data_IF_064794523251
#
_entry.id   IF_064794523251
#
_cell.length_a   1.000
_cell.length_b   1.000
_cell.length_c   1.000
_cell.angle_alpha   90.00
_cell.angle_beta   90.00
_cell.angle_gamma   90.00
#
_symmetry.space_group_name_H-M   'P 1'
#
loop_
_entity.id
_entity.type
_entity.pdbx_description
1 polymer ?
#
# COMPACT_ATOMS: atom_id res chain seq x y z
N UNK A 1 4.02 5.58 5.24
CA UNK A 1 4.70 3.87 5.49
C UNK A 1 6.09 4.89 5.47
N UNK A 2 6.56 4.19 6.69
CA UNK A 2 8.42 4.40 6.67
C UNK A 2 8.68 6.02 6.40
N UNK A 3 7.97 6.70 6.81
CA UNK A 3 8.11 8.40 6.38
C UNK A 3 9.31 8.29 7.68
N UNK A 4 9.54 8.83 8.36
CA UNK A 4 10.16 8.60 9.70
C UNK A 4 11.37 8.34 9.48
N UNK A 5 11.66 6.70 8.42
CA UNK A 5 13.24 6.11 8.40
C UNK A 5 13.35 6.50 6.89
N UNK A 6 12.44 7.22 6.34
CA UNK A 6 12.62 7.23 4.95
C UNK A 6 13.21 9.13 4.93
N UNK A 7 12.81 9.56 5.87
CA UNK A 7 13.07 11.15 5.92
C UNK A 7 14.50 11.15 6.75
N UNK A 8 15.12 10.30 7.08
CA UNK A 8 16.35 10.14 7.78
C UNK A 8 17.25 9.37 6.76
N UNK A 9 17.19 8.54 6.31
CA UNK A 9 17.98 7.70 5.29
C UNK A 9 18.35 8.81 3.75
N UNK A 10 17.26 9.72 3.45
CA UNK A 10 17.07 10.47 2.42
C UNK A 10 17.67 11.39 2.66
N UNK A 11 18.24 11.85 3.59
CA UNK A 11 18.69 13.14 4.01
C UNK A 11 20.78 12.59 4.50
N UNK A 12 20.82 11.51 4.76
CA UNK A 12 22.45 10.81 4.52
C UNK A 12 22.42 10.57 2.97
N UNK A 13 21.70 9.94 2.09
CA UNK A 13 21.85 9.92 0.78
C UNK A 13 21.90 10.97 -0.10
N UNK A 14 21.54 12.09 0.24
CA UNK A 14 21.26 13.48 -0.63
C UNK A 14 22.96 13.96 -0.57
N UNK A 15 23.55 14.07 0.60
CA UNK A 15 24.52 14.40 1.19
C UNK A 15 25.57 13.54 0.63
N UNK A 16 25.63 12.57 0.78
CA UNK A 16 26.34 11.77 -0.26
C UNK A 16 26.49 11.33 -1.69
N UNK A 17 25.31 12.05 -2.27
CA UNK A 17 25.10 12.74 -3.99
C UNK A 17 25.69 13.57 -4.56
N UNK A 18 25.39 14.78 -3.17
CA UNK A 18 26.06 15.68 -3.47
C UNK A 18 27.68 15.98 -3.32
N UNK A 19 28.41 15.28 -2.90
CA UNK A 19 30.15 14.72 -3.21
C UNK A 19 30.58 13.88 -4.53
N UNK A 20 31.08 14.95 -4.89
CA UNK A 20 31.80 14.36 -6.16
C UNK A 20 32.93 13.42 -5.98
N UNK A 21 33.25 13.40 -5.00
CA UNK A 21 34.74 12.27 -4.52
C UNK A 21 34.12 11.98 -2.67
N UNK A 22 34.92 10.69 -2.91
CA UNK A 22 34.18 10.08 -1.47
C UNK A 22 35.24 9.14 -1.02
N UNK A 23 35.88 9.50 -0.09
CA UNK A 23 36.95 8.02 0.77
C UNK A 23 36.13 7.13 1.98
N UNK A 24 37.24 6.63 1.87
CA UNK A 24 36.47 5.50 3.05
C UNK A 24 35.80 6.11 4.21
N UNK A 25 36.39 7.59 4.85
CA UNK A 25 35.66 7.90 6.30
C UNK A 25 34.39 8.64 6.04
N UNK A 26 34.11 9.26 4.49
CA UNK A 26 32.44 9.46 4.37
C UNK A 26 31.62 8.21 4.03
N UNK A 27 31.81 7.66 3.89
CA UNK A 27 31.57 6.04 3.86
C UNK A 27 30.85 5.70 5.23
N UNK A 28 32.08 5.71 5.91
CA UNK A 28 32.02 5.27 7.03
C UNK A 28 31.24 6.10 8.09
N UNK A 29 31.26 7.39 8.00
CA UNK A 29 30.63 8.68 8.80
C UNK A 29 28.96 8.43 8.24
N UNK A 30 28.84 8.11 7.08
CA UNK A 30 27.29 7.88 6.46
C UNK A 30 26.78 6.80 6.99
N UNK A 31 27.16 5.86 7.04
CA UNK A 31 27.10 4.20 7.67
C UNK A 31 26.31 4.27 8.86
N UNK A 32 27.36 5.20 9.56
CA UNK A 32 27.09 5.33 11.32
C UNK A 32 25.64 6.07 11.30
N UNK A 33 25.26 7.29 10.68
CA UNK A 33 24.42 7.59 10.29
C UNK A 33 23.04 6.68 9.86
N UNK A 34 22.83 6.10 8.66
CA UNK A 34 22.31 4.35 8.45
C UNK A 34 21.93 3.98 9.85
N UNK A 35 23.22 3.36 10.71
CA UNK A 35 22.64 2.54 11.81
C UNK A 35 21.86 3.14 12.63
N UNK A 36 22.01 4.38 12.80
CA UNK A 36 20.98 4.96 13.77
C UNK A 36 19.82 5.21 13.15
N UNK A 37 19.66 5.50 12.08
CA UNK A 37 18.74 5.50 11.51
C UNK A 37 17.33 4.22 11.41
N UNK A 38 18.45 2.97 11.71
CA UNK A 38 17.84 1.60 11.24
C UNK A 38 17.48 1.59 12.92
N UNK A 39 18.67 1.65 13.77
CA UNK A 39 17.78 1.24 15.10
C UNK A 39 16.82 2.27 15.96
N UNK A 40 16.40 3.24 15.62
CA UNK A 40 15.64 4.31 15.90
C UNK A 40 14.46 3.79 14.86
N UNK A 41 14.10 3.25 14.20
CA UNK A 41 13.27 2.35 13.15
C UNK A 41 12.78 0.90 14.15
N UNK A 42 13.43 0.82 14.90
CA UNK A 42 13.13 -0.60 16.14
C UNK A 42 13.66 -1.72 14.84
N UNK A 43 14.61 -1.45 14.11
CA UNK A 43 15.32 -2.52 13.50
C UNK A 43 16.25 -3.67 14.55
N UNK A 44 16.01 -4.56 14.90
CA UNK A 44 17.00 -5.58 15.55
C UNK A 44 18.49 -5.32 15.38
N UNK A 45 18.82 -5.49 16.75
CA UNK A 45 20.51 -4.85 16.35
C UNK A 45 21.45 -5.84 15.95
N UNK A 46 21.23 -6.96 16.17
CA UNK A 46 22.22 -8.54 15.20
C UNK A 46 21.82 -8.02 13.44
N UNK A 47 20.66 -7.46 13.28
CA UNK A 47 20.15 -7.60 11.89
C UNK A 47 20.70 -5.82 11.31
N UNK A 48 20.96 -5.03 12.23
CA UNK A 48 21.70 -3.71 11.90
C UNK A 48 22.92 -3.96 12.11
N UNK A 49 23.58 -4.67 12.44
CA UNK A 49 25.03 -4.99 12.20
C UNK A 49 25.26 -5.80 11.29
N UNK A 50 24.74 -6.69 11.28
CA UNK A 50 24.99 -7.19 9.93
C UNK A 50 24.61 -6.61 8.35
N UNK A 51 23.18 -5.65 8.39
CA UNK A 51 23.29 -5.10 7.11
C UNK A 51 24.91 -3.92 7.45
N UNK A 52 24.86 -3.51 8.06
CA UNK A 52 26.13 -1.96 8.07
C UNK A 52 27.82 -2.89 7.43
N UNK A 53 27.69 -3.95 8.11
CA UNK A 53 28.88 -4.87 7.90
C UNK A 53 28.83 -5.52 5.91
N UNK A 54 28.12 -5.56 5.83
CA UNK A 54 27.51 -6.26 4.23
C UNK A 54 27.66 -5.01 3.41
N UNK A 55 27.26 -3.47 4.07
CA UNK A 55 27.03 -2.50 3.04
C UNK A 55 28.77 -1.95 3.14
N UNK A 56 29.36 -2.06 3.78
CA UNK A 56 30.77 -1.59 4.54
C UNK A 56 31.64 -2.63 3.29
N UNK A 57 31.32 -3.58 3.43
CA UNK A 57 31.96 -4.84 2.84
C UNK A 57 32.13 -3.80 0.89
N UNK A 58 30.83 -4.22 0.65
CA UNK A 58 31.02 -3.57 -0.94
C UNK A 58 31.37 -2.41 -1.14
N UNK A 59 31.11 -1.29 -0.52
CA UNK A 59 31.29 0.18 -0.19
C UNK A 59 32.48 0.81 -0.09
N UNK A 60 33.69 0.29 0.30
CA UNK A 60 34.79 0.50 0.75
C UNK A 60 35.77 0.15 -0.50
N UNK A 61 35.37 -0.38 -1.52
CA UNK A 61 36.19 -0.89 -2.60
C UNK A 61 36.31 0.00 -3.36
N UNK A 62 37.71 0.21 -3.99
CA UNK A 62 38.51 1.24 -4.70
C UNK A 62 37.52 1.49 -6.13
N UNK A 63 37.25 0.26 -6.53
CA UNK A 63 36.41 0.28 -7.65
C UNK A 63 35.04 1.29 -7.40
N UNK A 64 34.53 1.69 -6.26
CA UNK A 64 33.10 2.59 -5.94
C UNK A 64 33.68 3.89 -5.56
N UNK A 65 34.91 3.77 -4.87
CA UNK A 65 36.02 4.69 -4.50
C UNK A 65 35.71 6.16 -5.65
N UNK A 66 36.53 5.20 -6.57
CA UNK A 66 37.17 5.88 -7.88
C UNK A 66 36.32 5.80 -8.99
N UNK A 67 34.74 5.63 -8.93
CA UNK A 67 33.86 5.95 -9.86
C UNK A 67 33.32 7.37 -10.09
N UNK A 68 32.67 7.70 -11.18
CA UNK A 68 32.46 8.62 -11.36
C UNK A 68 31.17 9.43 -10.98
N UNK A 69 30.52 8.42 -9.90
CA UNK A 69 29.49 8.75 -9.45
C UNK A 69 29.14 8.00 -7.88
N UNK A 70 30.37 7.94 -6.98
CA UNK A 70 30.86 7.42 -5.85
C UNK A 70 29.71 7.20 -4.78
N UNK A 71 29.02 8.69 -4.58
CA UNK A 71 27.53 8.89 -3.90
C UNK A 71 26.72 7.67 -4.31
N UNK A 72 26.19 7.58 -5.78
CA UNK A 72 25.51 7.21 -6.23
C UNK A 72 25.21 4.95 -5.94
N UNK A 73 26.45 4.95 -6.40
CA UNK A 73 27.27 3.36 -5.94
C UNK A 73 27.01 3.10 -4.95
N UNK A 74 26.79 3.62 -3.64
CA UNK A 74 26.54 3.67 -2.29
C UNK A 74 25.39 3.54 -2.03
N UNK A 75 24.78 4.29 -2.43
CA UNK A 75 23.30 4.43 -2.54
C UNK A 75 22.53 2.83 -2.78
N UNK A 76 23.48 2.90 -4.13
CA UNK A 76 22.88 1.61 -4.64
C UNK A 76 22.83 0.32 -3.79
N UNK A 77 24.36 0.19 -3.65
CA UNK A 77 24.79 -0.60 -2.43
C UNK A 77 23.80 -1.12 -1.61
N UNK A 78 23.61 -0.13 -0.85
CA UNK A 78 22.85 0.08 0.41
C UNK A 78 21.23 -0.47 0.19
N UNK A 79 20.52 0.03 -1.31
CA UNK A 79 19.70 -0.48 -2.26
C UNK A 79 19.36 -2.24 -2.03
N UNK A 80 20.31 -2.72 -3.17
CA UNK A 80 20.82 -3.83 -2.68
C UNK A 80 21.20 -4.77 -1.47
N UNK A 81 21.62 -4.49 -0.93
CA UNK A 81 21.82 -5.14 0.61
C UNK A 81 20.45 -5.29 1.11
N UNK A 82 19.63 -4.19 1.18
CA UNK A 82 18.18 -3.65 1.76
C UNK A 82 16.89 -4.91 1.13
N UNK A 83 17.03 -5.02 -0.23
CA UNK A 83 16.33 -5.83 -0.91
C UNK A 83 16.87 -7.35 -0.70
N UNK A 84 18.17 -7.49 -0.58
CA UNK A 84 18.39 -9.23 0.27
C UNK A 84 18.13 -9.10 1.08
N UNK A 85 18.16 -8.67 2.15
CA UNK A 85 17.92 -8.60 3.46
C UNK A 85 16.25 -8.76 4.08
N UNK A 86 15.37 -8.58 2.84
CA UNK A 86 14.14 -8.30 2.68
C UNK A 86 13.70 -9.47 2.17
N UNK A 87 14.28 -10.28 1.52
CA UNK A 87 13.72 -11.48 0.90
C UNK A 87 14.70 -11.82 -0.58
N UNK A 88 15.12 -11.02 -1.39
CA UNK A 88 15.77 -10.77 -2.29
C UNK A 88 14.36 -10.43 -3.39
N UNK A 89 14.97 -10.49 -4.75
CA UNK A 89 14.13 -10.14 -5.66
C UNK A 89 13.02 -11.26 -6.18
N UNK A 90 11.59 -9.98 -6.34
CA UNK A 90 10.65 -10.50 -6.32
C UNK A 90 9.60 -11.11 -5.03
N UNK A 91 8.46 -11.03 -5.35
CA UNK A 91 7.27 -11.78 -4.33
C UNK A 91 8.09 -13.00 -4.02
N UNK A 92 7.75 -13.18 -2.87
CA UNK A 92 7.04 -14.95 -2.45
C UNK A 92 5.65 -14.88 -2.38
N UNK A 93 5.27 -15.69 -3.52
CA UNK A 93 3.89 -15.56 -3.57
C UNK A 93 3.72 -16.98 -2.31
N UNK A 94 1.93 -17.35 -1.84
CA UNK A 94 1.28 -18.07 -1.69
C UNK A 94 1.94 -19.60 -2.59
N UNK A 95 2.42 -20.85 -1.90
CA UNK A 95 2.40 -21.92 -2.10
C UNK A 95 0.96 -22.49 -2.26
N UNK A 96 0.40 -22.38 -3.49
CA UNK A 96 -0.93 -23.12 -3.79
C UNK A 96 -0.76 -24.42 -4.48
N UNK A 97 0.96 -24.96 -4.45
CA UNK A 97 0.59 -26.29 -5.37
C UNK A 97 0.15 -27.78 -4.28
N UNK A 98 -1.23 -28.05 -4.37
CA UNK A 98 -1.27 -29.07 -3.43
C UNK A 98 -2.86 -29.64 -3.87
N UNK A 99 -3.26 -30.62 -3.54
CA UNK A 99 -4.65 -30.96 -4.02
C UNK A 99 -5.58 -30.53 -3.37
N UNK A 100 -6.44 -30.06 -4.06
CA UNK A 100 -7.80 -29.53 -3.42
C UNK A 100 -8.72 -30.44 -3.00
N UNK A 101 -9.26 -29.89 -1.50
CA UNK A 101 -9.24 -28.58 -0.91
C UNK A 101 -7.50 -27.90 -0.14
N UNK A 102 -6.92 -26.99 -0.78
CA UNK A 102 -5.53 -26.70 -0.22
C UNK A 102 -6.29 -26.14 1.20
N UNK A 103 -5.39 -26.36 2.26
CA UNK A 103 -5.72 -25.92 3.19
C UNK A 103 -4.80 -24.43 3.62
N UNK A 104 -5.15 -23.56 4.41
CA UNK A 104 -4.37 -22.25 4.88
C UNK A 104 -4.67 -21.83 6.13
N UNK A 105 -3.86 -22.11 6.78
CA UNK A 105 -3.68 -22.20 8.07
C UNK A 105 -3.16 -20.29 9.02
N UNK A 106 -4.39 -19.91 9.55
CA UNK A 106 -3.81 -18.74 10.22
C UNK A 106 -3.59 -18.48 11.19
N UNK A 107 -2.63 -17.73 11.76
CA UNK A 107 -2.21 -18.09 12.96
C UNK A 107 -1.43 -16.80 13.59
N UNK A 108 -1.65 -16.27 14.73
CA UNK A 108 -0.82 -15.23 15.71
C UNK A 108 -1.31 -14.36 16.16
N UNK A 109 -0.76 -13.59 17.28
CA UNK A 109 -1.51 -12.98 18.61
C UNK A 109 -3.11 -12.51 18.66
N UNK A 110 -3.70 -12.26 19.57
CA UNK A 110 -4.77 -11.42 19.17
C UNK A 110 -4.64 -9.72 18.99
N UNK A 111 -5.32 -9.33 18.11
CA UNK A 111 -5.21 -8.09 17.66
C UNK A 111 -4.42 -8.11 16.40
N UNK A 112 -3.66 -8.52 16.22
CA UNK A 112 -2.79 -9.07 14.71
C UNK A 112 -3.48 -8.60 13.54
N UNK A 113 -4.85 -8.79 13.43
CA UNK A 113 -5.49 -8.57 12.25
C UNK A 113 -5.74 -10.07 11.67
N UNK A 114 -5.79 -11.26 12.23
CA UNK A 114 -6.05 -12.54 10.92
C UNK A 114 -6.97 -12.62 10.61
N UNK A 115 -8.32 -12.46 11.21
CA UNK A 115 -9.87 -13.16 11.07
C UNK A 115 -10.14 -11.46 9.78
N UNK A 116 -9.51 -10.25 9.77
CA UNK A 116 -9.61 -9.66 8.81
C UNK A 116 -9.15 -10.29 7.32
N UNK A 117 -7.44 -10.50 7.75
CA UNK A 117 -6.84 -10.72 6.98
C UNK A 117 -7.03 -11.97 5.99
N UNK A 118 -8.14 -13.04 6.85
CA UNK A 118 -8.54 -14.55 6.08
C UNK A 118 -9.45 -13.67 5.09
N UNK A 119 -10.23 -12.54 5.54
CA UNK A 119 -11.35 -11.98 4.45
C UNK A 119 -11.12 -11.51 3.10
N UNK A 120 -9.57 -10.91 3.61
CA UNK A 120 -8.93 -9.83 2.71
C UNK A 120 -8.58 -11.29 1.70
N UNK A 121 -7.76 -12.24 1.76
CA UNK A 121 -7.07 -13.32 1.61
C UNK A 121 -8.55 -14.02 0.70
N UNK A 122 -9.63 -14.41 1.28
CA UNK A 122 -10.19 -14.84 0.39
C UNK A 122 -10.65 -13.92 -0.64
N UNK A 123 -11.45 -13.19 -0.62
CA UNK A 123 -11.52 -11.96 -1.58
C UNK A 123 -10.75 -12.17 -2.75
N UNK A 124 -9.47 -11.87 -2.15
CA UNK A 124 -8.34 -11.97 -3.22
C UNK A 124 -8.19 -13.28 -4.19
N UNK A 125 -8.50 -14.06 -3.06
CA UNK A 125 -8.08 -15.79 -4.14
C UNK A 125 -9.45 -15.50 -4.99
N UNK A 126 -10.79 -14.93 -4.71
CA UNK A 126 -11.87 -15.73 -5.37
C UNK A 126 -11.79 -14.70 -6.42
N UNK A 127 -11.19 -13.54 -6.44
CA UNK A 127 -11.28 -12.31 -7.67
C UNK A 127 -10.79 -12.58 -8.58
N UNK A 128 -9.33 -12.68 -8.13
CA UNK A 128 -7.74 -12.22 -8.86
C UNK A 128 -7.63 -14.14 -9.44
N UNK A 129 -7.76 -15.31 -8.43
CA UNK A 129 -7.57 -16.40 -9.41
C UNK A 129 -8.79 -17.27 -9.24
N UNK A 130 -9.58 -16.57 -9.59
CA UNK A 130 -11.29 -17.48 -9.34
C UNK A 130 -11.30 -19.07 -8.94
N UNK A 131 -10.71 -18.97 -7.74
CA UNK A 131 -10.68 -19.89 -6.51
C UNK A 131 -12.30 -19.68 -5.71
N UNK A 132 -12.82 -21.04 -5.66
CA UNK A 132 -13.63 -21.60 -5.05
C UNK A 132 -13.13 -21.44 -3.43
N UNK A 133 -13.20 -20.37 -2.57
CA UNK A 133 -12.51 -20.16 -1.51
C UNK A 133 -14.10 -20.15 -0.57
N UNK A 134 -13.56 -21.55 1.05
CA UNK A 134 -14.08 -22.08 2.23
C UNK A 134 -13.61 -21.09 3.50
N UNK A 135 -14.72 -20.03 3.85
CA UNK A 135 -13.83 -19.55 5.71
C UNK A 135 -14.15 -20.39 6.52
N UNK A 136 -13.39 -20.83 7.22
CA UNK A 136 -13.78 -21.24 8.55
C UNK A 136 -13.08 -20.71 9.78
N UNK A 137 -14.24 -20.24 10.65
CA UNK A 137 -13.45 -19.71 12.15
C UNK A 137 -13.37 -20.74 13.04
N UNK A 138 -11.94 -20.80 13.94
CA UNK A 138 -11.63 -21.72 14.69
C UNK A 138 -11.90 -21.31 16.13
N UNK A 139 -12.16 -19.64 16.14
CA UNK A 139 -12.48 -19.23 17.05
C UNK A 139 -13.46 -19.04 17.99
N UNK A 140 -13.67 -20.47 18.56
CA UNK A 140 -14.81 -20.70 20.23
C UNK A 140 -14.93 -20.12 21.39
N UNK A 141 -13.92 -19.19 21.68
CA UNK A 141 -13.45 -18.60 22.97
C UNK A 141 -14.51 -17.29 22.74
N UNK A 142 -14.22 -16.78 21.55
CA UNK A 142 -15.27 -15.58 21.01
C UNK A 142 -15.90 -15.33 20.15
N UNK A 143 -17.42 -15.73 20.69
CA UNK A 143 -18.77 -16.22 19.59
C UNK A 143 -18.89 -14.89 18.68
N UNK A 144 -18.33 -13.51 19.46
CA UNK A 144 -18.16 -12.12 17.96
C UNK A 144 -17.16 -12.63 16.84
N UNK A 145 -16.28 -13.42 17.19
CA UNK A 145 -15.21 -13.67 15.99
C UNK A 145 -15.68 -13.88 14.86
N UNK A 146 -16.30 -15.36 15.31
CA UNK A 146 -17.20 -16.12 14.25
C UNK A 146 -17.80 -15.49 13.15
N UNK A 147 -19.05 -14.89 13.86
CA UNK A 147 -19.89 -13.82 13.57
C UNK A 147 -18.75 -12.76 12.63
N UNK A 148 -18.01 -11.96 13.12
CA UNK A 148 -17.35 -11.67 12.55
C UNK A 148 -16.94 -12.03 10.75
N UNK A 149 -16.27 -13.15 10.82
CA UNK A 149 -15.45 -13.84 10.02
C UNK A 149 -16.79 -13.77 8.86
N UNK A 150 -17.99 -14.14 9.35
CA UNK A 150 -19.36 -15.01 8.60
C UNK A 150 -19.56 -13.19 7.46
N UNK A 151 -19.46 -12.09 8.35
CA UNK A 151 -19.46 -10.90 7.95
C UNK A 151 -18.39 -10.76 6.74
N UNK A 152 -17.20 -10.97 6.89
CA UNK A 152 -16.35 -10.56 5.79
C UNK A 152 -16.26 -11.43 5.29
N UNK A 153 -16.37 -12.57 4.99
CA UNK A 153 -17.25 -13.95 3.99
C UNK A 153 -18.21 -13.45 3.21
N UNK A 154 -19.42 -12.75 3.62
CA UNK A 154 -20.42 -12.26 3.05
C UNK A 154 -19.72 -10.80 1.70
N UNK A 155 -18.84 -10.40 2.05
CA UNK A 155 -18.01 -8.78 1.65
C UNK A 155 -18.15 -9.38 1.01
N UNK A 156 -16.81 -10.45 1.03
CA UNK A 156 -15.62 -11.03 0.15
C UNK A 156 -16.62 -11.85 -1.05
N UNK A 157 -17.97 -12.11 -0.80
CA UNK A 157 -18.49 -12.80 -1.86
C UNK A 157 -18.35 -14.46 -1.45
N UNK A 158 -17.59 -15.23 -0.44
CA UNK A 158 -17.65 -16.41 -0.67
C UNK A 158 -18.20 -16.82 0.31
N UNK A 159 -18.42 -18.29 0.82
CA UNK A 159 -19.17 -19.05 1.99
C UNK A 159 -18.04 -19.02 3.18
N UNK A 160 -18.72 -18.88 4.19
CA UNK A 160 -18.35 -19.57 5.35
C UNK A 160 -18.76 -20.65 6.19
N UNK A 161 -18.04 -21.45 7.07
CA UNK A 161 -18.95 -22.89 7.49
C UNK A 161 -19.33 -21.99 8.26
N UNK A 162 -20.64 -22.74 8.38
CA UNK A 162 -21.58 -22.45 9.88
C UNK A 162 -20.90 -22.78 10.79
N UNK A 163 -21.63 -21.71 11.70
CA UNK A 163 -21.64 -21.92 13.32
C UNK A 163 -22.33 -23.41 14.08
N UNK A 164 -21.53 -24.17 14.77
CA UNK A 164 -22.40 -25.25 15.09
C UNK A 164 -21.73 -24.79 16.62
N UNK A 165 -22.63 -24.81 17.73
CA UNK A 165 -22.35 -24.62 19.18
C UNK A 165 -21.63 -26.14 19.56
N UNK A 166 -20.57 -25.83 20.55
CA UNK A 166 -20.13 -26.73 21.50
C UNK A 166 -18.92 -27.25 20.46
N UNK A 167 -18.89 -27.56 19.52
CA UNK A 167 -17.46 -27.36 18.32
C UNK A 167 -15.93 -27.17 19.24
N UNK A 168 -15.25 -27.93 19.38
CA UNK A 168 -13.79 -27.56 19.63
C UNK A 168 -13.25 -26.94 18.27
N UNK A 169 -12.15 -26.21 18.33
CA UNK A 169 -11.12 -26.07 16.86
C UNK A 169 -10.56 -26.48 16.45
N UNK A 170 -10.12 -27.76 16.43
CA UNK A 170 -10.44 -29.22 15.99
C UNK A 170 -11.10 -29.68 15.04
N UNK A 171 -12.12 -30.04 15.99
CA UNK A 171 -13.78 -30.41 15.05
C UNK A 171 -14.03 -29.43 14.06
N UNK A 172 -14.09 -28.36 14.63
CA UNK A 172 -14.27 -26.91 13.10
C UNK A 172 -13.54 -27.26 12.17
N UNK A 173 -11.84 -27.71 12.19
CA UNK A 173 -11.00 -28.30 10.80
C UNK A 173 -11.42 -28.90 10.20
N UNK A 174 -11.59 -29.99 11.14
CA UNK A 174 -11.78 -31.36 10.38
C UNK A 174 -13.12 -31.12 9.94
N UNK A 175 -14.24 -30.48 10.09
CA UNK A 175 -15.62 -30.61 9.49
C UNK A 175 -15.11 -29.62 8.56
N UNK A 176 -14.36 -28.33 8.13
CA UNK A 176 -14.14 -27.65 7.02
C UNK A 176 -13.42 -28.62 6.09
N UNK A 177 -12.69 -29.10 6.01
CA UNK A 177 -11.81 -29.97 5.17
C UNK A 177 -13.00 -30.91 4.71
N UNK A 178 -14.09 -31.46 5.60
CA UNK A 178 -14.97 -32.67 4.79
C UNK A 178 -15.82 -32.04 4.06
N UNK A 179 -16.44 -30.75 4.34
CA UNK A 179 -16.93 -29.61 3.86
C UNK A 179 -16.61 -29.30 2.45
N UNK A 180 -15.72 -29.11 2.52
CA UNK A 180 -14.79 -28.37 1.31
C UNK A 180 -14.46 -29.71 0.18
N UNK A 181 -13.81 -30.69 0.83
CA UNK A 181 -13.61 -32.04 -0.47
C UNK A 181 -15.50 -32.31 -0.84
N UNK A 182 -16.18 -32.58 0.08
CA UNK A 182 -17.97 -32.77 -0.41
C UNK A 182 -18.32 -31.95 -1.65
N UNK A 183 -18.31 -30.62 -1.36
CA UNK A 183 -18.86 -29.55 -1.71
C UNK A 183 -18.01 -28.63 -3.14
N UNK A 184 -16.81 -29.35 -3.12
CA UNK A 184 -15.73 -29.33 -4.10
C UNK A 184 -14.84 -27.75 -4.15
N UNK A 185 -14.85 -27.42 -2.89
CA UNK A 185 -13.84 -26.19 -2.80
C UNK A 185 -12.32 -26.44 -3.52
N UNK A 186 -11.70 -25.21 -3.95
CA UNK A 186 -10.62 -25.18 -4.17
C UNK A 186 -9.40 -25.01 -2.77
N UNK A 187 -10.07 -23.88 -2.21
CA UNK A 187 -9.08 -23.57 -0.88
C UNK A 187 -10.10 -23.33 0.15
N UNK A 188 -9.32 -23.73 1.34
CA UNK A 188 -9.87 -23.48 2.82
C UNK A 188 -9.21 -22.73 3.60
N UNK A 189 -9.81 -21.60 4.36
CA UNK A 189 -8.71 -20.58 5.28
C UNK A 189 -8.97 -20.84 6.92
N UNK A 190 -8.17 -21.28 7.55
CA UNK A 190 -8.97 -21.55 8.75
C UNK A 190 -8.16 -20.76 9.64
N UNK A 191 -9.02 -19.84 10.45
CA UNK A 191 -8.92 -18.55 11.37
C UNK A 191 -8.87 -18.89 12.66
N UNK A 192 -7.58 -19.22 12.99
CA UNK A 192 -7.47 -19.82 14.57
C UNK A 192 -7.72 -18.35 15.47
N UNK A 193 -8.33 -18.91 16.34
CA UNK A 193 -8.02 -17.95 17.86
C UNK A 193 -6.93 -17.01 17.79
N UNK A 194 -6.82 -16.47 18.46
CA UNK A 194 -5.89 -15.15 18.65
C UNK A 194 -5.87 -15.43 20.62
N UNK A 195 -4.70 -15.51 21.30
CA UNK A 195 -4.45 -15.20 22.68
C UNK A 195 -3.58 -13.97 22.41
N UNK A 196 -3.33 -13.56 23.79
CA UNK A 196 -2.72 -12.18 24.51
C UNK A 196 -1.33 -12.41 24.38
N UNK A 197 -1.00 -13.64 24.29
CA UNK A 197 0.20 -14.01 24.88
C UNK A 197 0.66 -15.26 24.21
N UNK A 198 2.07 -15.86 24.15
CA UNK A 198 1.84 -17.04 23.41
C UNK A 198 2.60 -17.84 24.63
N UNK A 199 1.30 -18.81 24.92
CA UNK A 199 1.48 -19.74 26.00
C UNK A 199 1.67 -21.41 25.24
N UNK A 200 1.61 -22.26 26.19
CA UNK A 200 1.88 -23.93 25.82
C UNK A 200 0.43 -24.83 24.99
N UNK A 201 -0.35 -24.44 26.03
CA UNK A 201 -1.98 -24.66 25.19
C UNK A 201 -2.52 -24.20 23.97
N UNK A 202 -2.17 -22.96 23.92
CA UNK A 202 -2.33 -21.98 22.02
C UNK A 202 -1.49 -22.53 20.92
N UNK A 203 -0.54 -23.56 21.33
CA UNK A 203 1.00 -23.54 20.53
C UNK A 203 0.58 -25.31 20.28
N UNK A 204 -0.07 -25.85 21.47
CA UNK A 204 -0.45 -27.29 21.76
C UNK A 204 -1.86 -27.30 20.58
N UNK A 205 -2.69 -26.48 20.92
CA UNK A 205 -4.41 -26.59 20.09
C UNK A 205 -3.35 -26.32 18.96
N UNK A 206 -2.96 -25.23 17.81
CA UNK A 206 -2.95 -25.20 16.72
C UNK A 206 -1.78 -25.94 15.89
N UNK A 207 -0.49 -26.68 16.78
CA UNK A 207 -0.12 -28.22 16.22
C UNK A 207 -1.02 -29.08 16.03
N UNK A 208 -2.16 -29.72 16.53
CA UNK A 208 -3.18 -30.28 16.19
C UNK A 208 -4.36 -30.21 15.40
N UNK A 209 -4.35 -29.07 15.31
CA UNK A 209 -5.12 -28.22 14.14
C UNK A 209 -3.96 -28.92 12.45
N UNK A 210 -3.07 -28.36 12.38
CA UNK A 210 -1.89 -28.47 11.70
C UNK A 210 -1.66 -29.66 11.22
N UNK A 211 -1.63 -30.89 12.52
CA UNK A 211 -1.42 -32.25 11.85
C UNK A 211 -2.28 -32.82 11.53
N UNK A 212 -4.12 -32.27 11.87
CA UNK A 212 -5.30 -32.63 11.12
C UNK A 212 -5.34 -32.28 10.25
N UNK A 213 -5.26 -30.81 9.64
CA UNK A 213 -5.33 -30.45 8.04
C UNK A 213 -4.34 -30.37 6.90
N UNK A 214 -2.94 -30.68 7.88
CA UNK A 214 -1.72 -30.53 7.03
C UNK A 214 -1.64 -29.21 5.78
N UNK A 215 -1.67 -28.24 6.25
CA UNK A 215 -2.09 -27.14 5.49
C UNK A 215 -0.83 -27.05 4.27
N UNK A 216 -0.54 -26.54 3.10
CA UNK A 216 -0.28 -25.89 2.45
C UNK A 216 1.04 -24.77 2.83
N UNK A 217 0.01 -23.98 3.70
CA UNK A 217 0.44 -22.55 4.25
C UNK A 217 -0.09 -22.78 5.65
N UNK A 218 0.97 -21.61 5.97
CA UNK A 218 0.78 -21.37 7.53
C UNK A 218 1.51 -20.23 7.52
N UNK A 219 0.11 -19.10 7.65
CA UNK A 219 0.79 -17.77 7.54
C UNK A 219 0.68 -16.90 9.11
N UNK A 220 1.83 -16.74 9.45
CA UNK A 220 1.63 -15.84 10.63
C UNK A 220 1.45 -14.44 10.67
N UNK A 221 0.46 -13.99 10.90
CA UNK A 221 0.04 -12.48 10.51
C UNK A 221 0.41 -11.67 11.80
N UNK A 222 1.20 -10.43 11.33
CA UNK A 222 1.93 -9.72 12.58
C UNK A 222 1.35 -8.30 12.51
N UNK A 223 1.41 -7.52 13.66
CA UNK A 223 0.89 -6.36 13.23
C UNK A 223 2.32 -5.25 13.49
N UNK A 224 2.38 -4.71 12.50
CA UNK A 224 3.62 -3.63 12.48
C UNK A 224 3.86 -2.83 13.40
N UNK A 225 2.93 -3.03 13.88
CA UNK A 225 2.83 -1.22 15.11
C UNK A 225 3.85 -1.74 16.40
N UNK A 226 3.73 -3.47 16.81
CA UNK A 226 4.22 -4.04 17.86
C UNK A 226 5.60 -3.49 17.64
N UNK A 227 6.32 -3.58 16.53
CA UNK A 227 8.00 -3.43 16.36
C UNK A 227 9.01 -4.69 16.57
N UNK A 228 9.19 -4.43 17.97
CA UNK A 228 10.27 -5.59 18.41
C UNK A 228 9.34 -7.32 18.85
N UNK A 229 8.27 -7.24 19.37
CA UNK A 229 7.36 -7.98 19.91
C UNK A 229 6.75 -8.71 18.76
N UNK A 230 6.73 -7.63 17.51
CA UNK A 230 6.09 -8.80 16.41
C UNK A 230 7.90 -10.18 15.76
N UNK A 231 8.96 -9.38 16.14
CA UNK A 231 9.66 -10.11 15.62
C UNK A 231 9.75 -11.14 16.71
N UNK A 232 9.81 -11.17 18.04
CA UNK A 232 10.07 -12.14 19.25
C UNK A 232 8.64 -13.19 18.84
N UNK A 233 7.38 -12.47 18.53
CA UNK A 233 6.23 -13.29 18.34
C UNK A 233 6.37 -14.70 17.05
N UNK A 234 6.88 -13.88 15.93
CA UNK A 234 7.76 -14.42 14.98
C UNK A 234 8.31 -15.69 15.08
N UNK A 235 9.51 -15.21 15.70
CA UNK A 235 10.44 -16.11 16.10
C UNK A 235 9.80 -17.52 17.03
N UNK A 236 8.68 -17.33 18.07
CA UNK A 236 8.66 -18.09 18.36
C UNK A 236 7.74 -19.59 17.81
N UNK A 237 6.19 -18.54 16.92
CA UNK A 237 5.74 -19.18 16.29
C UNK A 237 6.39 -20.08 15.24
N UNK A 238 7.39 -19.31 14.41
CA UNK A 238 8.15 -20.33 13.44
C UNK A 238 8.93 -21.51 14.14
N UNK A 239 9.61 -21.21 15.49
CA UNK A 239 9.95 -22.25 16.37
C UNK A 239 9.21 -23.69 16.44
N UNK A 240 7.97 -23.18 16.82
CA UNK A 240 7.03 -24.11 17.69
C UNK A 240 6.18 -24.82 16.19
N UNK A 241 5.72 -24.10 15.53
CA UNK A 241 4.76 -24.88 13.95
C UNK A 241 5.87 -24.61 12.56
N UNK A 242 7.11 -24.02 12.05
CA UNK A 242 7.74 -24.15 11.03
C UNK A 242 6.60 -22.70 10.51
N UNK A 243 6.36 -21.93 10.05
CA UNK A 243 5.89 -21.30 9.68
C UNK A 243 6.29 -21.10 8.15
N UNK A 244 5.48 -20.77 6.91
CA UNK A 244 5.73 -21.13 6.08
C UNK A 244 5.77 -19.15 5.05
N UNK A 245 4.89 -19.00 5.75
CA UNK A 245 4.94 -17.21 5.24
C UNK A 245 4.26 -16.29 6.34
N UNK A 246 5.03 -15.04 6.13
CA UNK A 246 4.55 -14.01 7.19
C UNK A 246 3.43 -13.03 6.49
N UNK A 247 2.42 -12.32 7.13
CA UNK A 247 1.63 -11.18 6.81
C UNK A 247 1.27 -10.19 7.98
N UNK A 248 2.23 -8.96 7.33
CA UNK A 248 2.20 -8.02 7.74
C UNK A 248 0.90 -7.10 7.85
N UNK A 249 0.36 -6.78 8.82
CA UNK A 249 -0.77 -5.64 8.66
C UNK A 249 -0.60 -3.75 9.44
N UNK A 250 -1.48 -3.09 9.47
CA UNK A 250 -1.13 -1.58 9.56
C UNK A 250 -0.15 -1.51 8.97
N UNK A 251 1.14 -1.73 8.09
CA UNK A 251 1.74 -1.13 7.71
C UNK A 251 1.92 0.39 6.39
N UNK A 252 -0.15 0.72 6.57
CA UNK A 252 -0.15 1.95 6.33
C UNK A 252 -0.05 3.13 7.55
N UNK A 253 0.02 2.42 8.58
CA UNK A 253 0.18 3.22 9.55
C UNK A 253 1.92 3.99 9.61
N UNK A 254 2.28 4.57 10.54
CA UNK A 254 3.70 5.11 10.55
C UNK A 254 4.62 4.17 11.36
N UNK A 255 4.00 2.87 11.07
CA UNK A 255 5.03 2.07 11.48
C UNK A 255 6.40 2.12 10.89
N UNK A 256 7.49 2.06 12.10
CA UNK A 256 9.21 2.59 11.82
C UNK A 256 9.67 1.78 10.52
N UNK A 257 8.98 0.41 10.34
CA UNK A 257 9.45 -0.35 9.19
C UNK A 257 10.88 -1.49 9.58
N UNK A 258 11.08 -0.97 10.34
CA UNK A 258 12.19 -2.18 11.49
C UNK A 258 11.78 -3.41 11.55
N UNK A 259 10.56 -4.12 11.85
CA UNK A 259 9.72 -4.77 12.40
C UNK A 259 9.65 -5.88 10.67
N UNK A 260 9.87 -4.96 9.35
CA UNK A 260 9.74 -5.71 8.28
C UNK A 260 11.33 -6.32 8.18
N UNK A 261 12.38 -5.49 8.57
CA UNK A 261 14.07 -5.94 8.20
C UNK A 261 14.43 -6.77 8.98
N UNK A 262 13.35 -6.93 10.26
CA UNK A 262 14.35 -7.94 11.29
C UNK A 262 13.08 -9.52 11.23
N UNK A 263 12.24 -9.01 10.13
CA UNK A 263 11.55 -10.10 10.23
C UNK A 263 12.04 -11.46 9.68
N UNK A 264 12.56 -11.26 8.67
CA UNK A 264 13.07 -12.59 7.61
C UNK A 264 14.11 -12.94 8.20
N UNK A 265 15.12 -11.79 8.80
CA UNK A 265 16.77 -12.12 9.36
C UNK A 265 16.10 -13.10 10.72
N UNK A 266 15.79 -12.68 11.22
CA UNK A 266 15.09 -13.65 12.81
C UNK A 266 14.37 -15.07 12.26
N UNK A 267 13.53 -15.15 11.33
CA UNK A 267 12.55 -16.72 11.48
C UNK A 267 12.93 -17.29 10.20
N UNK A 268 13.80 -16.41 9.29
CA UNK A 268 14.05 -17.18 7.76
C UNK A 268 13.07 -17.22 6.51
N UNK A 269 11.59 -17.33 7.58
CA UNK A 269 10.31 -17.31 6.65
C UNK A 269 9.91 -16.00 5.90
N UNK A 270 9.88 -15.94 4.82
CA UNK A 270 9.21 -15.21 3.49
C UNK A 270 8.06 -13.88 4.01
N UNK A 271 8.38 -12.90 3.80
CA UNK A 271 7.30 -11.83 3.75
C UNK A 271 6.23 -12.22 2.97
N UNK A 272 5.29 -12.82 2.52
CA UNK A 272 4.62 -12.85 1.82
C UNK A 272 3.10 -11.71 1.16
N UNK A 273 2.77 -10.80 2.23
CA UNK A 273 1.28 -10.19 1.83
C UNK A 273 2.15 -9.17 2.77
N UNK A 274 1.09 -7.92 3.25
CA UNK A 274 1.23 -7.09 3.47
C UNK A 274 -0.52 -6.00 3.61
N UNK A 275 -0.86 -6.20 4.37
CA UNK A 275 -2.29 -5.07 4.57
C UNK A 275 -2.08 -3.74 4.89
N UNK A 276 -2.99 -3.10 4.01
CA UNK A 276 -2.15 -1.52 3.93
C UNK A 276 -3.98 -1.23 3.96
N UNK A 277 -4.43 -0.58 5.45
CA UNK A 277 -6.08 -0.34 5.58
C UNK A 277 -6.56 -1.12 5.85
N UNK A 278 -7.76 -0.38 6.04
CA UNK A 278 -9.22 -1.67 6.90
C UNK A 278 -9.95 -2.01 5.86
N UNK A 279 -10.20 -1.68 4.73
CA UNK A 279 -10.22 -1.71 3.41
C UNK A 279 -10.68 -3.52 3.02
N UNK A 280 -11.40 -4.28 2.93
CA UNK A 280 -11.55 -5.70 2.31
C UNK A 280 -10.45 -5.70 1.43
N UNK A 281 -10.06 -4.80 0.35
CA UNK A 281 -9.34 -5.14 -0.63
C UNK A 281 -8.00 -4.77 -0.43
N UNK A 282 -7.48 -4.33 0.46
CA UNK A 282 -6.39 -3.89 0.86
C UNK A 282 -4.99 -5.11 1.80
N UNK A 283 -4.70 -5.42 0.58
CA UNK A 283 -3.61 -6.59 0.60
C UNK A 283 -3.25 -6.81 -0.89
N UNK A 284 -2.26 -6.54 -0.59
CA UNK A 284 -0.91 -6.61 -1.51
C UNK A 284 0.38 -7.43 -1.22
N UNK A 285 0.97 -7.75 -2.34
CA UNK A 285 2.21 -9.01 -2.02
C UNK A 285 3.24 -7.79 -1.69
N UNK A 286 4.07 -8.99 -0.77
CA UNK A 286 5.29 -8.04 -0.62
C UNK A 286 6.77 -8.12 -1.55
N UNK A 287 6.56 -7.41 -2.04
CA UNK A 287 7.95 -6.72 -3.02
C UNK A 287 8.96 -6.07 -2.59
N UNK A 288 9.84 -7.17 -1.76
CA UNK A 288 11.05 -6.34 -1.24
C UNK A 288 12.09 -4.68 -1.92
N UNK A 289 12.06 -4.89 -3.20
CA UNK A 289 12.32 -4.08 -4.22
C UNK A 289 11.45 -2.68 -3.88
N UNK A 290 9.82 -2.79 -4.06
CA UNK A 290 9.21 -1.45 -3.71
C UNK A 290 9.34 -1.10 -2.49
N UNK A 291 9.59 -1.97 -0.80
CA UNK A 291 9.71 -1.83 -0.08
C UNK A 291 11.02 -1.19 0.50
N UNK A 292 12.11 -1.64 -0.03
CA UNK A 292 13.38 -1.08 -0.18
C UNK A 292 13.47 0.20 -0.63
N UNK A 293 13.08 0.49 -1.93
CA UNK A 293 12.70 2.38 -2.67
C UNK A 293 12.04 2.99 -1.67
N UNK A 294 10.69 2.49 -1.20
CA UNK A 294 10.18 3.48 -0.04
C UNK A 294 10.79 3.85 0.78
N UNK A 295 11.69 2.91 1.73
CA UNK A 295 12.25 3.34 2.68
C UNK A 295 13.68 4.02 2.36
N UNK A 296 14.23 3.76 1.42
CA UNK A 296 15.24 5.14 0.49
C UNK A 296 15.06 5.85 0.17
N UNK A 297 13.41 6.36 0.16
CA UNK A 297 13.07 7.50 -0.41
C UNK A 297 12.83 7.71 -1.86
N UNK A 298 13.62 6.80 -2.85
CA UNK A 298 13.27 6.62 -4.06
C UNK A 298 11.27 6.16 -4.71
N UNK A 299 11.05 5.89 -4.05
CA UNK A 299 9.68 5.93 -4.30
C UNK A 299 9.06 4.72 -4.46
N UNK A 300 8.01 4.12 -4.96
CA UNK A 300 7.66 3.17 -5.95
C UNK A 300 6.72 3.59 -7.53
N UNK A 301 7.72 3.62 -7.71
CA UNK A 301 7.12 4.05 -9.51
C UNK A 301 6.07 2.62 -10.35
N UNK A 302 6.82 1.35 -10.18
CA UNK A 302 6.28 0.58 -10.60
C UNK A 302 5.09 0.03 -10.20
N UNK A 303 4.89 0.20 -8.38
CA UNK A 303 3.45 0.35 -7.80
C UNK A 303 2.40 0.98 -8.20
N UNK A 304 3.08 2.25 -8.50
CA UNK A 304 2.31 3.12 -8.56
C UNK A 304 1.00 3.16 -10.69
N UNK A 305 2.36 2.74 -11.30
CA UNK A 305 1.98 1.52 -12.88
C UNK A 305 1.02 1.18 -12.81
N UNK A 306 1.11 0.15 -11.65
CA UNK A 306 -0.06 -0.83 -11.69
C UNK A 306 -0.81 -0.61 -11.32
N UNK A 307 -0.70 0.12 -9.92
CA UNK A 307 -2.09 0.29 -9.56
C UNK A 307 -3.03 1.31 -10.54
N UNK A 308 -2.10 2.43 -11.15
CA UNK A 308 -3.09 3.05 -12.53
C UNK A 308 -3.79 1.98 -13.89
N UNK A 309 -3.09 1.45 -13.93
CA UNK A 309 -3.24 0.08 -15.07
C UNK A 309 -4.41 -0.48 -14.09
N UNK A 310 -4.87 -0.94 -12.62
CA UNK A 310 -5.95 -1.66 -12.17
C UNK A 310 -7.16 -0.68 -12.20
N UNK A 311 -7.02 0.27 -12.11
CA UNK A 311 -8.20 1.47 -12.02
C UNK A 311 -8.18 2.26 -13.26
N UNK A 312 -7.32 2.26 -14.52
CA UNK A 312 -8.01 2.44 -15.78
C UNK A 312 -8.92 1.80 -16.77
N UNK A 313 -9.84 2.25 -16.72
CA UNK A 313 -10.83 1.84 -17.68
C UNK A 313 -10.13 2.12 -19.05
N UNK A 314 -9.41 1.11 -19.61
CA UNK A 314 -8.85 1.90 -20.95
C UNK A 314 -9.90 2.38 -21.97
N UNK A 315 -11.53 1.77 -22.01
CA UNK A 315 -11.75 2.25 -22.87
C UNK A 315 -12.27 3.56 -22.53
N UNK A 316 -12.50 4.08 -20.98
CA UNK A 316 -12.84 5.32 -20.86
C UNK A 316 -11.70 6.54 -21.06
N UNK A 317 -10.41 6.15 -20.40
CA UNK A 317 -9.38 6.75 -21.03
C UNK A 317 -8.75 7.29 -22.41
N UNK A 318 -9.37 5.93 -22.92
CA UNK A 318 -9.37 6.60 -24.74
C UNK A 318 -10.18 7.10 -25.05
N UNK A 319 -11.56 7.32 -24.95
CA UNK A 319 -12.80 8.19 -24.59
C UNK A 319 -12.46 9.52 -24.40
N UNK A 320 -11.91 9.71 -23.11
CA UNK A 320 -11.60 11.16 -22.84
C UNK A 320 -10.11 11.44 -23.32
N UNK A 321 -8.96 10.95 -24.09
CA UNK A 321 -8.55 11.00 -24.34
C UNK A 321 -9.17 12.03 -25.81
N UNK A 322 -9.50 11.29 -26.59
CA UNK A 322 -10.32 11.20 -28.07
C UNK A 322 -10.93 12.90 -27.77
N UNK A 323 -11.73 13.24 -26.89
CA UNK A 323 -12.32 14.20 -26.52
C UNK A 323 -11.87 15.32 -26.25
N UNK A 324 -10.77 14.92 -25.69
CA UNK A 324 -9.78 15.73 -24.76
C UNK A 324 -8.51 16.72 -26.45
N UNK A 325 -8.45 15.82 -27.43
CA UNK A 325 -7.44 15.66 -28.32
C UNK A 325 -8.32 16.64 -29.17
N UNK A 326 -10.08 16.70 -29.33
CA UNK A 326 -10.89 17.88 -29.76
C UNK A 326 -11.45 18.53 -29.64
N UNK A 327 -10.74 19.02 -28.00
CA UNK A 327 -11.27 20.27 -27.17
C UNK A 327 -12.52 20.30 -26.95
N UNK A 328 -13.50 18.97 -26.71
CA UNK A 328 -14.73 18.43 -26.12
C UNK A 328 -14.95 18.07 -24.64
N UNK A 329 -13.85 18.55 -24.00
CA UNK A 329 -13.87 18.04 -22.63
C UNK A 329 -15.12 18.55 -21.72
N UNK A 330 -16.02 18.33 -20.88
CA UNK A 330 -17.28 18.63 -20.49
C UNK A 330 -17.10 18.16 -19.05
N UNK A 331 -18.16 18.54 -18.08
CA UNK A 331 -18.03 18.39 -16.63
C UNK A 331 -18.79 16.95 -16.05
N UNK A 332 -19.01 16.77 -17.08
CA UNK A 332 -19.38 14.67 -17.18
C UNK A 332 -18.05 13.94 -17.35
N UNK A 333 -16.78 14.49 -18.05
CA UNK A 333 -15.62 14.03 -18.32
C UNK A 333 -14.68 14.03 -16.94
N UNK A 334 -14.97 15.34 -16.42
CA UNK A 334 -14.50 15.77 -14.98
C UNK A 334 -14.93 14.98 -14.08
N UNK A 335 -15.92 15.12 -14.03
CA UNK A 335 -16.55 13.90 -12.52
C UNK A 335 -16.05 12.44 -13.28
N UNK A 336 -16.03 11.89 -14.15
CA UNK A 336 -15.44 10.54 -14.35
C UNK A 336 -14.07 10.44 -13.89
N UNK A 337 -13.22 11.76 -13.89
CA UNK A 337 -12.00 11.68 -13.40
C UNK A 337 -11.67 11.94 -11.93
N UNK A 338 -12.80 12.53 -11.30
CA UNK A 338 -12.81 12.51 -10.00
C UNK A 338 -12.97 11.53 -9.21
N UNK A 339 -13.94 10.20 -9.74
CA UNK A 339 -14.40 9.07 -9.84
C UNK A 339 -13.16 8.52 -9.51
N UNK A 340 -12.53 8.21 -10.71
CA UNK A 340 -10.95 7.49 -11.00
C UNK A 340 -10.21 8.26 -9.85
N UNK A 341 -10.08 9.31 -9.77
CA UNK A 341 -8.85 9.93 -8.29
C UNK A 341 -9.20 8.87 -7.37
N UNK A 342 -10.78 8.81 -6.95
CA UNK A 342 -11.34 8.25 -5.66
C UNK A 342 -11.10 6.91 -5.30
N UNK A 343 -11.10 6.30 -6.48
CA UNK A 343 -10.29 5.06 -7.08
C UNK A 343 -9.21 4.46 -6.75
N UNK A 344 -8.64 5.44 -7.45
CA UNK A 344 -6.91 5.12 -7.01
C UNK A 344 -6.66 5.56 -5.41
N UNK A 345 -7.45 5.74 -4.72
CA UNK A 345 -6.91 5.92 -3.02
C UNK A 345 -6.84 7.23 -2.71
N UNK A 346 -6.09 7.65 -1.52
CA UNK A 346 -6.05 9.23 -1.26
C UNK A 346 -5.16 9.86 -2.19
N UNK A 347 -5.03 11.08 -1.93
CA UNK A 347 -4.01 11.91 -3.05
C UNK A 347 -2.34 11.99 -2.04
N UNK A 348 -2.55 11.37 -0.81
CA UNK A 348 -1.42 11.51 0.04
C UNK A 348 -0.88 9.97 -0.52
N UNK A 349 -1.69 8.99 -0.40
CA UNK A 349 -1.04 7.58 -1.34
C UNK A 349 -0.61 7.41 -1.97
N UNK A 350 -0.98 8.23 -3.27
CA UNK A 350 -0.45 8.44 -4.65
C UNK A 350 0.85 9.23 -4.66
N UNK A 351 1.06 10.30 -3.73
CA UNK A 351 2.40 11.38 -3.91
C UNK A 351 3.02 10.17 -2.82
N UNK A 352 2.64 9.62 -2.09
CA UNK A 352 4.12 8.69 -1.44
C UNK A 352 4.52 7.37 -1.80
N UNK A 353 4.12 7.04 -2.88
CA UNK A 353 5.10 6.25 -4.20
C UNK A 353 5.64 7.37 -4.71
N UNK A 354 5.47 8.63 -4.83
CA UNK A 354 6.48 9.37 -6.15
C UNK A 354 8.10 9.31 -5.20
N UNK A 355 8.96 9.40 -6.23
CA UNK A 355 10.37 9.74 -5.60
C UNK A 355 10.91 10.69 -5.30
N UNK A 356 11.02 11.25 -4.25
CA UNK A 356 11.04 12.80 -3.03
C UNK A 356 10.27 13.39 -3.19
N UNK A 357 8.90 12.28 -2.70
CA UNK A 357 7.67 12.82 -2.39
C UNK A 357 7.54 13.35 -0.61
N UNK A 358 8.65 13.33 0.22
CA UNK A 358 8.48 13.66 1.57
C UNK A 358 8.17 15.31 1.33
N UNK A 359 8.85 15.90 0.56
CA UNK A 359 9.21 17.60 0.55
C UNK A 359 7.69 18.13 0.17
N UNK A 360 6.85 17.43 -1.05
CA UNK A 360 5.79 17.40 -1.33
C UNK A 360 4.64 17.59 -0.21
N UNK A 361 4.82 16.31 0.38
CA UNK A 361 4.25 15.68 1.46
C UNK A 361 3.80 16.70 2.55
N UNK A 362 5.13 16.98 2.83
CA UNK A 362 5.66 17.95 3.84
C UNK A 362 4.43 19.46 3.74
N UNK A 363 4.52 20.18 2.34
CA UNK A 363 3.70 21.18 1.63
C UNK A 363 2.24 20.88 1.55
N UNK A 364 1.77 19.59 1.24
CA UNK A 364 0.62 19.00 1.48
C UNK A 364 -0.06 18.91 2.66
N UNK A 365 0.72 18.52 3.70
CA UNK A 365 0.18 18.49 5.17
C UNK A 365 0.53 19.66 5.22
N UNK A 366 0.93 20.80 5.57
CA UNK A 366 0.47 22.28 6.03
C UNK A 366 -0.18 22.69 5.17
N UNK A 367 -0.93 22.27 3.82
CA UNK A 367 -1.65 22.91 3.23
C UNK A 367 -2.86 22.49 3.93
N UNK A 368 -3.17 21.96 4.32
CA UNK A 368 -3.79 21.27 5.69
C UNK A 368 -5.07 20.15 4.84
N UNK A 369 -4.58 18.76 5.71
CA UNK A 369 -5.02 17.22 5.90
C UNK A 369 -6.79 17.60 5.04
N UNK A 370 -7.74 18.12 4.78
CA UNK A 370 -8.88 18.62 3.89
C UNK A 370 -9.03 18.78 2.44
N UNK A 371 -8.13 18.61 1.62
CA UNK A 371 -8.14 19.02 0.54
C UNK A 371 -8.71 17.04 -0.01
N UNK A 372 -8.90 16.28 0.93
CA UNK A 372 -9.40 15.18 0.93
C UNK A 372 -11.13 14.55 0.67
N UNK A 373 -10.70 13.53 0.78
CA UNK A 373 -12.52 12.85 0.06
C UNK A 373 -13.00 13.30 0.51
N UNK A 374 -13.84 14.32 1.42
CA UNK A 374 -15.00 15.15 0.98
C UNK A 374 -15.48 16.73 0.17
N UNK A 375 -14.29 17.34 0.07
CA UNK A 375 -14.32 17.86 -0.99
C UNK A 375 -14.34 17.28 -2.17
N UNK A 376 -13.97 16.12 -2.72
CA UNK A 376 -14.20 15.05 -4.18
C UNK A 376 -15.44 14.91 -4.01
N UNK A 377 -15.61 14.59 -3.23
CA UNK A 377 -17.39 13.99 -2.89
C UNK A 377 -18.39 15.16 -2.60
N UNK A 378 -18.08 16.76 -2.20
CA UNK A 378 -18.92 17.26 -2.75
C UNK A 378 -18.96 18.16 -4.05
N UNK A 379 -17.74 18.06 -4.89
CA UNK A 379 -17.57 18.25 -6.30
C UNK A 379 -18.33 17.38 -7.23
N UNK A 380 -18.23 16.20 -6.36
CA UNK A 380 -19.17 14.75 -7.37
C UNK A 380 -19.98 15.10 -7.43
N UNK A 381 -21.02 15.33 -5.95
CA UNK A 381 -22.38 15.82 -5.83
C UNK A 381 -22.68 16.71 -6.79
N UNK A 382 -21.84 18.45 -6.53
CA UNK A 382 -22.90 19.30 -7.43
C UNK A 382 -22.76 18.83 -8.26
N UNK A 383 -22.09 18.34 -9.60
CA UNK A 383 -22.26 17.84 -10.84
C UNK A 383 -23.32 16.80 -10.83
N UNK A 384 -23.17 15.67 -10.09
CA UNK A 384 -24.42 14.78 -9.62
C UNK A 384 -25.91 15.72 -9.84
N UNK A 385 -25.85 16.63 -9.20
CA UNK A 385 -27.50 17.76 -9.18
C UNK A 385 -27.33 18.55 -10.51
N UNK A 386 -26.41 18.47 -11.53
CA UNK A 386 -26.48 19.22 -12.77
C UNK A 386 -27.08 18.50 -13.79
N UNK A 387 -28.21 19.17 -14.54
CA UNK A 387 -28.75 18.36 -15.77
C UNK A 387 -27.98 17.67 -16.44
N UNK A 388 -28.04 16.65 -17.63
CA UNK A 388 -27.13 16.11 -18.77
C UNK A 388 -26.56 17.31 -19.75
N UNK A 389 -27.19 17.96 -20.08
CA UNK A 389 -27.08 19.38 -20.69
C UNK A 389 -26.66 20.40 -20.04
N UNK A 390 -26.49 21.07 -18.69
CA UNK A 390 -25.78 21.85 -18.13
C UNK A 390 -24.41 21.11 -17.59
N UNK A 391 -24.00 19.58 -17.80
CA UNK A 391 -22.49 18.93 -17.65
C UNK A 391 -22.12 19.47 -19.26
N UNK A 392 -22.89 19.44 -20.22
CA UNK A 392 -22.07 19.04 -21.36
C UNK A 392 -21.97 20.59 -22.33
N UNK A 393 -22.89 22.02 -21.54
CA UNK A 393 -22.82 23.00 -21.66
C UNK A 393 -22.57 24.16 -20.44
N UNK A 394 -21.81 24.15 -19.58
CA UNK A 394 -21.45 25.16 -18.57
C UNK A 394 -22.01 26.39 -18.55
N UNK A 395 -21.86 26.99 -19.83
CA UNK A 395 -21.87 28.38 -19.76
C UNK A 395 -23.82 29.19 -19.32
N UNK A 396 -24.20 27.47 -19.80
CA UNK A 396 -25.67 27.76 -19.11
C UNK A 396 -26.15 27.90 -17.44
N UNK A 397 -25.37 27.64 -16.98
CA UNK A 397 -25.27 27.46 -15.49
C UNK A 397 -25.39 28.95 -15.23
N UNK A 398 -26.59 29.68 -15.18
CA UNK A 398 -26.93 31.04 -14.66
C UNK A 398 -27.40 31.09 -13.29
N UNK A 399 -27.47 32.23 -12.12
CA UNK A 399 -27.42 32.52 -10.98
C UNK A 399 -28.73 31.28 -10.74
N UNK A 400 -29.94 31.25 -11.50
CA UNK A 400 -30.86 30.40 -10.83
C UNK A 400 -30.93 29.16 -10.68
N UNK A 401 -29.81 28.49 -12.15
CA UNK A 401 -29.19 27.34 -11.67
C UNK A 401 -28.15 27.05 -10.80
N UNK A 402 -27.59 27.55 -10.53
CA UNK A 402 -26.34 27.90 -9.46
C UNK A 402 -27.31 27.78 -8.16
N UNK A 403 -28.08 28.14 -7.91
CA UNK A 403 -29.09 28.30 -6.77
C UNK A 403 -29.76 26.57 -6.62
N UNK A 404 -30.04 26.16 -7.53
CA UNK A 404 -31.04 24.63 -7.35
C UNK A 404 -29.80 23.68 -7.72
N UNK A 405 -28.85 23.72 -7.98
CA UNK A 405 -27.43 23.01 -7.96
C UNK A 405 -27.07 22.49 -6.94
N UNK A 406 -26.87 24.15 -6.02
CA UNK A 406 -26.61 24.19 -4.71
C UNK A 406 -27.19 23.48 -4.14
N UNK A 407 -28.51 23.74 -3.77
CA UNK A 407 -29.95 23.30 -2.87
C UNK A 407 -29.56 21.61 -3.16
N UNK A 408 -29.79 21.01 -4.63
CA UNK A 408 -29.84 19.50 -4.72
C UNK A 408 -28.46 19.22 -4.06
N UNK A 409 -27.14 19.46 -3.96
CA UNK A 409 -26.23 19.06 -4.04
C UNK A 409 -26.13 19.13 -2.14
N UNK A 410 -26.61 19.92 -1.61
CA UNK A 410 -26.50 19.87 -0.10
C UNK A 410 -25.23 21.20 0.14
N UNK A 411 -24.99 21.67 -1.17
CA UNK A 411 -23.81 22.76 -0.90
C UNK A 411 -24.43 24.37 -1.16
N UNK A 412 -22.94 25.09 -1.39
CA UNK A 412 -23.10 26.64 -1.08
C UNK A 412 -23.16 27.17 -2.51
N UNK A 413 -23.64 28.10 -2.90
CA UNK A 413 -23.57 28.59 -4.49
C UNK A 413 -21.92 29.01 -4.55
N UNK A 414 -21.48 29.10 -3.30
CA UNK A 414 -19.59 29.77 -3.62
C UNK A 414 -19.08 28.70 -4.14
N UNK A 415 -19.34 27.14 -3.60
CA UNK A 415 -18.77 25.70 -4.02
C UNK A 415 -19.10 25.64 -5.30
N UNK A 416 -20.32 26.24 -5.49
CA UNK A 416 -20.57 25.60 -7.00
C UNK A 416 -19.76 26.18 -8.12
N UNK A 417 -19.28 27.84 -7.74
CA UNK A 417 -18.58 28.58 -8.60
C UNK A 417 -17.22 28.46 -8.25
N UNK A 418 -16.61 28.21 -7.29
CA UNK A 418 -15.53 27.55 -7.24
C UNK A 418 -15.22 26.45 -8.01
N UNK A 419 -15.97 25.39 -8.39
CA UNK A 419 -16.20 24.46 -9.34
C UNK A 419 -16.30 24.30 -10.45
N UNK A 420 -16.82 25.38 -10.97
CA UNK A 420 -17.36 25.44 -12.37
C UNK A 420 -15.92 26.41 -12.68
N UNK A 421 -15.27 27.68 -11.71
CA UNK A 421 -14.30 28.00 -12.35
C UNK A 421 -12.88 27.30 -11.99
N UNK A 422 -12.30 26.45 -11.46
CA UNK A 422 -11.65 24.99 -11.41
C UNK A 422 -12.39 24.35 -12.78
N UNK A 423 -12.96 24.08 -13.04
CA UNK A 423 -13.51 23.49 -14.09
C UNK A 423 -12.77 24.38 -15.23
N UNK A 424 -13.29 25.51 -15.66
CA UNK A 424 -12.35 26.51 -16.31
C UNK A 424 -11.21 26.54 -16.49
N UNK A 425 -10.55 26.91 -15.87
CA UNK A 425 -8.81 26.55 -15.44
C UNK A 425 -8.49 25.81 -16.23
N UNK A 426 -9.19 24.46 -16.11
CA UNK A 426 -8.53 22.65 -16.45
C UNK A 426 -8.87 23.07 -18.08
N UNK A 427 -9.99 23.36 -18.12
CA UNK A 427 -10.46 23.17 -19.80
C UNK A 427 -9.17 24.47 -20.56
N UNK A 428 -8.87 25.54 -20.01
CA UNK A 428 -8.43 26.41 -20.81
C UNK A 428 -6.64 26.18 -20.92
N UNK A 429 -6.16 25.38 -19.35
CA UNK A 429 -5.03 24.75 -19.37
C UNK A 429 -4.65 23.42 -20.71
N UNK A 430 -5.68 22.46 -20.74
CA UNK A 430 -5.95 21.90 -21.75
C UNK A 430 -5.98 22.55 -23.39
N UNK A 431 -6.35 23.76 -23.06
CA UNK A 431 -6.85 23.90 -24.40
C UNK A 431 -5.74 24.45 -25.10
N UNK A 432 -4.60 25.09 -24.58
CA UNK A 432 -3.33 25.39 -24.80
C UNK A 432 -2.53 24.48 -24.93
N UNK A 433 -2.58 23.20 -23.71
CA UNK A 433 -1.47 21.93 -24.52
C UNK A 433 -1.74 21.84 -25.41
N UNK A 434 -3.08 21.39 -26.00
CA UNK A 434 -3.66 20.85 -27.49
C UNK A 434 -2.43 22.02 -28.49
N UNK A 435 -2.39 23.19 -28.28
CA UNK A 435 -1.98 24.10 -29.12
C UNK A 435 -0.39 24.26 -29.03
N UNK A 436 0.04 24.05 -28.10
CA UNK A 436 1.72 24.06 -27.74
C UNK A 436 2.22 22.40 -28.56
N UNK A 437 1.52 21.30 -29.31
CA UNK A 437 1.72 20.44 -29.58
C UNK A 437 2.70 19.37 -28.63
N UNK A 438 3.44 18.26 -28.70
CA UNK A 438 4.33 17.58 -28.26
C UNK A 438 5.85 18.35 -28.12
N UNK A 439 6.00 19.31 -29.42
CA UNK A 439 7.19 19.83 -29.41
C UNK A 439 7.39 20.99 -28.66
N UNK A 440 6.29 21.54 -28.29
CA UNK A 440 6.18 22.41 -27.68
C UNK A 440 6.46 22.73 -26.07
N UNK A 441 6.11 21.31 -25.64
CA UNK A 441 6.52 21.51 -23.92
C UNK A 441 7.96 20.68 -23.94
N UNK A 442 8.70 19.80 -25.27
CA UNK A 442 9.71 19.67 -24.78
C UNK A 442 10.51 21.05 -24.69
N UNK A 443 10.58 21.96 -25.51
CA UNK A 443 11.02 23.62 -25.59
C UNK A 443 11.29 24.33 -24.30
N UNK A 444 10.07 24.15 -23.70
CA UNK A 444 9.54 25.30 -22.60
C UNK A 444 9.11 24.73 -21.11
N UNK A 445 9.49 23.59 -20.99
CA UNK A 445 9.08 22.69 -19.29
C UNK A 445 8.31 23.32 -18.89
N UNK A 446 7.82 22.08 -17.84
CA UNK A 446 6.67 22.28 -17.35
C UNK A 446 5.92 23.97 -16.48
N UNK A 447 6.76 24.53 -16.56
CA UNK A 447 6.97 26.20 -15.78
C UNK A 447 6.04 27.04 -17.17
N UNK A 448 5.47 26.55 -18.13
CA UNK A 448 4.71 26.98 -19.12
C UNK A 448 3.40 26.54 -19.16
N UNK A 449 3.28 25.89 -18.11
CA UNK A 449 1.75 25.42 -17.92
C UNK A 449 1.06 26.12 -16.55
N UNK A 450 2.15 26.46 -15.54
CA UNK A 450 1.88 27.18 -14.39
C UNK A 450 0.37 28.87 -14.69
N UNK A 451 -0.22 28.54 -13.85
CA UNK A 451 -1.46 29.70 -14.39
C UNK A 451 -0.66 31.30 -14.16
N UNK A 452 -0.92 32.08 -14.78
CA UNK A 452 -0.39 33.54 -14.57
C UNK A 452 -0.44 34.51 -12.59
N UNK A 453 -1.32 33.18 -11.80
CA UNK A 453 -1.65 33.54 -10.70
C UNK A 453 -0.20 32.91 -9.95
N UNK A 454 0.35 32.05 -10.33
CA UNK A 454 1.39 31.46 -9.54
C UNK A 454 2.57 32.04 -10.01
N UNK A 455 2.71 32.85 -10.94
CA UNK A 455 4.07 33.26 -12.00
C UNK A 455 4.35 35.09 -11.41
N UNK A 456 3.95 35.32 -10.23
CA UNK A 456 4.08 36.77 -9.17
C UNK A 456 5.03 36.39 -8.08
N UNK A 457 6.33 37.03 -8.67
CA UNK A 457 7.36 36.87 -7.78
C UNK A 457 9.22 37.23 -8.60
N UNK A 458 9.23 37.74 -9.61
CA UNK A 458 10.24 38.14 -9.66
C UNK A 458 10.56 39.37 -9.45
N UNK A 459 11.06 39.72 -8.03
CA UNK A 459 11.71 40.94 -7.74
C UNK A 459 12.47 41.15 -9.03
N UNK A 460 12.91 42.90 -9.46
CA UNK A 460 13.88 43.10 -10.07
C UNK A 460 15.11 43.54 -9.19
N UNK A 461 15.98 43.01 -9.40
CA UNK A 461 17.07 43.91 -9.19
C UNK A 461 17.12 45.31 -8.94
N UNK A 462 17.48 46.18 -7.51
CA UNK A 462 18.05 47.24 -7.79
C UNK A 462 19.60 46.91 -7.40
#
# INVERSE_FOLDING_TARGET
MFESLSGKLSGVFDRLRARGALNEQDVTEALREVRLALLDADVALPVVKDFINRVRQRAVGTEVLDSVSPGQQVVKIVNDVMIEQLGGAGAAGLNLNAPAPIPILMVGLQGSGKTTTAGKLALRLHQRMRKKVLLASLDTQRPAAQLQLAQLAEQAGVPSLPIVAGETPLQIAERAMQTARREVFDLVILDTAGRLSINQELMDEVKQIRGATAPAETLLVVDALTGQDAVNTARAFNEALGVTGIVMTRMDSDARGGAALSMRAVTGAPIKLIGQGEKIDALEDFYPERVAGRILGMGDVVGLVEKAAETLDEEEAERIARKMAKGKFDLEDYAAQLRQITRMGSLSSIVGMLPGANKLQAQLDQAGQNLDKTMIRRQAAIIGSMTKGERKQPDIIKASRKKRIAAGSGTTVQEVNKLLKQFDDISDMMKRMNKLGQKGLMRHGLGALLPKSMQGGRGRPF
#
